data_IF_699176636928
#
_entry.id   IF_699176636928
#
_cell.length_a   1.000
_cell.length_b   1.000
_cell.length_c   1.000
_cell.angle_alpha   90.00
_cell.angle_beta   90.00
_cell.angle_gamma   90.00
#
_symmetry.space_group_name_H-M   'P 1'
#
loop_
_entity.id
_entity.type
_entity.pdbx_description
1 polymer ?
#
# COMPACT_ATOMS: atom_id res chain seq x y z
N UNK A 1 0.22 5.63 -2.94
CA UNK A 1 1.33 5.25 -1.30
C UNK A 1 2.59 6.29 -1.86
N UNK A 2 2.97 7.03 -0.27
CA UNK A 2 3.98 7.61 -0.25
C UNK A 2 4.46 6.98 1.55
N UNK A 3 5.87 6.91 0.81
CA UNK A 3 6.85 5.89 2.12
C UNK A 3 7.75 7.17 2.11
N UNK A 4 7.33 7.42 3.68
CA UNK A 4 8.76 8.17 4.25
C UNK A 4 9.87 7.55 5.21
N UNK A 5 11.04 7.77 4.49
CA UNK A 5 12.19 6.96 5.09
C UNK A 5 13.11 8.61 6.09
N UNK A 6 13.12 8.35 7.27
CA UNK A 6 13.56 9.24 8.11
C UNK A 6 15.44 8.37 8.01
N UNK A 7 16.17 9.34 7.78
CA UNK A 7 17.81 8.61 7.92
C UNK A 7 18.20 9.96 8.70
N UNK A 8 19.54 9.83 9.47
CA UNK A 8 20.63 10.86 9.65
C UNK A 8 20.85 11.56 7.94
N UNK A 9 21.18 13.17 8.72
CA UNK A 9 22.00 13.78 7.51
C UNK A 9 22.99 13.36 6.46
N UNK A 10 24.11 12.64 7.54
CA UNK A 10 25.15 11.74 6.98
C UNK A 10 24.62 10.71 6.24
N UNK A 11 23.63 9.99 6.29
CA UNK A 11 23.44 8.84 5.57
C UNK A 11 22.58 9.65 4.66
N UNK A 12 21.89 10.61 4.84
CA UNK A 12 21.48 10.82 3.31
C UNK A 12 22.31 11.56 2.64
N UNK A 13 23.14 11.89 2.88
CA UNK A 13 24.57 12.54 2.13
C UNK A 13 25.24 11.28 1.55
N UNK A 14 25.03 9.72 2.01
CA UNK A 14 25.69 8.73 1.41
C UNK A 14 25.05 8.43 0.78
N UNK A 15 23.81 8.39 1.08
CA UNK A 15 22.00 7.49 -0.11
C UNK A 15 22.19 8.63 -1.39
N UNK A 16 21.98 10.01 -1.51
CA UNK A 16 22.58 10.46 -2.35
C UNK A 16 23.68 10.77 -3.32
N UNK A 17 24.95 10.09 -2.56
CA UNK A 17 26.07 9.88 -3.25
C UNK A 17 25.96 8.60 -4.63
N UNK A 18 25.55 7.70 -3.72
CA UNK A 18 25.36 5.98 -4.33
C UNK A 18 23.79 6.36 -4.98
N UNK A 19 23.24 7.20 -5.46
CA UNK A 19 22.09 7.53 -6.04
C UNK A 19 23.13 7.78 -7.53
N UNK A 20 23.69 8.96 -7.27
CA UNK A 20 24.34 9.86 -8.30
C UNK A 20 24.95 8.54 -9.13
N UNK A 21 26.01 7.96 -8.38
CA UNK A 21 27.06 6.74 -8.74
C UNK A 21 26.56 5.25 -9.92
N UNK A 22 25.10 5.86 -8.93
CA UNK A 22 23.85 4.44 -9.64
C UNK A 22 23.34 5.14 -11.18
N UNK A 23 23.49 6.62 -11.15
CA UNK A 23 22.50 7.02 -12.48
C UNK A 23 21.37 7.13 -12.04
N UNK A 24 20.70 6.87 -10.94
CA UNK A 24 19.49 6.35 -10.75
C UNK A 24 18.90 7.85 -9.59
N UNK A 25 17.65 7.93 -9.95
CA UNK A 25 16.91 8.77 -9.11
C UNK A 25 16.48 8.34 -7.72
N UNK A 26 16.36 9.05 -6.47
CA UNK A 26 16.16 8.07 -5.24
C UNK A 26 15.33 7.45 -5.09
N UNK A 27 14.49 7.54 -5.61
CA UNK A 27 13.01 6.58 -5.40
C UNK A 27 13.62 5.22 -6.54
N UNK A 28 13.90 5.28 -7.64
CA UNK A 28 14.42 4.13 -8.02
C UNK A 28 15.63 3.25 -7.16
N UNK A 29 16.30 3.81 -6.97
CA UNK A 29 17.54 3.49 -5.98
C UNK A 29 17.32 2.47 -4.89
N UNK A 30 16.20 3.30 -4.23
CA UNK A 30 15.38 2.60 -2.75
C UNK A 30 14.90 1.68 -3.33
N UNK A 31 14.14 1.34 -4.62
CA UNK A 31 13.25 0.22 -4.87
C UNK A 31 14.48 -0.77 -5.07
N UNK A 32 15.36 -0.26 -6.05
CA UNK A 32 17.06 -1.07 -6.21
C UNK A 32 16.78 -2.02 -5.20
N UNK A 33 17.10 -1.58 -4.11
CA UNK A 33 17.91 -1.84 -2.74
C UNK A 33 16.75 -3.25 -1.67
N UNK A 34 15.81 -2.99 -2.15
CA UNK A 34 14.70 -3.66 -1.52
C UNK A 34 14.19 -4.70 -2.52
N UNK A 35 14.40 -4.59 -3.76
CA UNK A 35 14.59 -5.79 -5.06
C UNK A 35 15.03 -6.76 -4.52
N UNK A 36 15.96 -6.83 -3.85
CA UNK A 36 16.80 -8.36 -3.49
C UNK A 36 16.65 -8.56 -2.09
N UNK A 37 15.66 -7.77 -1.21
CA UNK A 37 15.94 -8.17 -0.46
C UNK A 37 14.27 -8.28 0.26
N UNK A 38 13.71 -9.48 0.25
CA UNK A 38 12.19 -9.42 0.43
C UNK A 38 11.62 -9.46 2.18
N UNK A 39 12.89 -10.00 2.75
CA UNK A 39 12.92 -10.08 4.04
C UNK A 39 12.41 -8.50 5.26
N UNK A 40 13.22 -7.67 4.22
CA UNK A 40 13.06 -6.05 5.40
C UNK A 40 12.43 -5.38 4.13
N UNK A 41 11.77 -6.03 2.95
CA UNK A 41 10.83 -5.31 2.41
C UNK A 41 9.43 -4.70 2.78
N UNK A 42 9.02 -3.66 3.52
CA UNK A 42 7.58 -3.54 3.85
C UNK A 42 6.37 -3.68 3.73
N UNK A 43 5.18 -4.56 4.44
CA UNK A 43 4.33 -4.91 3.74
C UNK A 43 3.63 -4.49 2.35
N UNK A 44 3.63 -3.16 2.89
CA UNK A 44 2.53 -2.13 1.82
C UNK A 44 3.53 -2.31 0.30
N UNK A 45 4.96 -2.71 0.52
CA UNK A 45 5.52 -2.72 -0.98
C UNK A 45 5.68 -4.42 -1.67
N UNK A 46 5.11 -5.48 0.05
CA UNK A 46 5.20 -6.63 -0.72
C UNK A 46 4.09 -7.20 -1.18
N UNK A 47 3.08 -6.66 -0.97
CA UNK A 47 1.67 -6.95 -0.96
C UNK A 47 1.01 -5.78 -1.83
N UNK A 48 1.97 -5.28 -2.86
CA UNK A 48 1.29 -4.35 -3.30
C UNK A 48 0.34 -4.12 -4.57
N UNK A 49 0.26 -5.32 -5.22
CA UNK A 49 -0.53 -5.74 -6.07
C UNK A 49 -1.86 -6.08 -5.70
N UNK A 50 -1.91 -7.21 -4.70
CA UNK A 50 -3.08 -7.54 -3.57
C UNK A 50 -3.31 -6.47 -3.11
N UNK A 51 -2.66 -5.16 -2.52
CA UNK A 51 -3.27 -4.27 -2.00
C UNK A 51 -4.39 -3.59 -3.20
N UNK A 52 -3.70 -3.37 -4.58
CA UNK A 52 -4.66 -2.34 -5.80
C UNK A 52 -5.77 -3.19 -5.95
N UNK A 53 -5.76 -4.58 -6.42
CA UNK A 53 -6.69 -5.08 -6.70
C UNK A 53 -7.89 -5.85 -5.70
N UNK A 54 -7.44 -5.61 -4.53
CA UNK A 54 -8.70 -5.32 -3.05
C UNK A 54 -9.16 -4.08 -3.24
N UNK A 55 -8.30 -3.06 -3.40
CA UNK A 55 -8.96 -1.50 -3.65
C UNK A 55 -9.67 -1.18 -4.93
N UNK A 56 -9.81 -2.33 -5.67
CA UNK A 56 -10.54 -2.29 -7.18
C UNK A 56 -11.79 -2.95 -6.84
N UNK A 57 -11.59 -3.93 -6.47
CA UNK A 57 -13.34 -4.50 -5.98
C UNK A 57 -13.54 -4.25 -4.93
N UNK A 58 -13.39 -3.31 -3.70
CA UNK A 58 -14.13 -2.23 -3.02
C UNK A 58 -14.65 -1.02 -4.00
N UNK A 59 -13.91 -0.85 -4.63
CA UNK A 59 -14.81 0.32 -5.69
C UNK A 59 -15.76 0.19 -6.18
N UNK A 60 -15.88 -1.48 -6.97
CA UNK A 60 -16.98 -1.50 -7.65
C UNK A 60 -18.01 -1.87 -6.75
N UNK A 61 -17.38 -2.64 -5.96
CA UNK A 61 -18.86 -3.25 -5.16
C UNK A 61 -19.75 -1.98 -4.61
N UNK A 62 -18.93 -0.73 -4.24
CA UNK A 62 -19.30 0.54 -3.56
C UNK A 62 -20.29 0.90 -5.00
N UNK A 63 -20.12 0.68 -6.53
CA UNK A 63 -20.74 1.03 -7.61
C UNK A 63 -21.91 0.29 -7.43
N UNK A 64 -21.98 -0.79 -7.32
CA UNK A 64 -22.89 -2.13 -7.25
C UNK A 64 -23.84 -1.28 -5.90
N UNK A 65 -23.38 -1.34 -5.17
CA UNK A 65 -23.97 -0.59 -3.74
C UNK A 65 -25.08 0.99 -4.13
N UNK A 66 -24.39 1.22 -5.09
CA UNK A 66 -24.97 2.65 -5.50
C UNK A 66 -26.52 2.50 -6.50
N UNK A 67 -26.64 1.36 -7.34
CA UNK A 67 -27.99 1.26 -7.70
C UNK A 67 -28.45 0.89 -7.22
N UNK A 68 -30.06 2.13 -7.97
CA UNK A 68 -31.09 1.91 -7.57
C UNK A 68 -32.31 0.92 -7.68
N UNK A 69 -31.69 -0.02 -8.08
CA UNK A 69 -32.26 -1.54 -8.41
C UNK A 69 -32.20 -2.70 -7.34
N UNK A 70 -31.05 -1.72 -6.17
CA UNK A 70 -30.85 -2.50 -4.97
C UNK A 70 -31.47 -2.20 -3.93
N UNK A 71 -31.85 -3.15 -3.34
CA UNK A 71 -32.58 -3.10 -2.11
C UNK A 71 -31.83 -2.58 -0.51
N UNK A 72 -32.59 -1.17 0.23
CA UNK A 72 -32.03 -0.81 0.82
C UNK A 72 -30.85 -1.77 2.00
N UNK A 73 -31.95 -3.25 2.14
CA UNK A 73 -30.77 -4.13 3.31
C UNK A 73 -29.93 -4.92 2.78
N UNK A 74 -29.85 -4.93 1.18
CA UNK A 74 -28.38 -5.53 0.74
C UNK A 74 -27.28 -4.68 0.77
N UNK A 75 -27.78 -3.21 0.73
CA UNK A 75 -26.98 -1.91 0.10
C UNK A 75 -25.99 -1.72 1.70
N UNK A 76 -26.67 -2.03 2.46
CA UNK A 76 -26.27 -1.95 4.09
C UNK A 76 -25.56 -2.92 4.34
N UNK A 77 -25.81 -4.14 3.51
CA UNK A 77 -24.98 -5.76 4.11
C UNK A 77 -23.52 -5.51 3.17
N UNK A 78 -23.65 -5.11 2.18
CA UNK A 78 -22.52 -4.89 1.52
C UNK A 78 -22.10 -3.74 2.06
N UNK A 79 -22.04 -2.73 2.31
CA UNK A 79 -21.50 -1.66 3.24
C UNK A 79 -20.83 -2.00 4.25
N UNK A 80 -21.30 -2.95 5.30
CA UNK A 80 -21.18 -3.54 6.58
C UNK A 80 -20.42 -4.35 5.69
N UNK A 81 -20.15 -5.24 5.43
CA UNK A 81 -18.68 -5.96 4.73
C UNK A 81 -18.06 -5.46 4.64
N UNK A 82 -17.60 -4.36 2.88
CA UNK A 82 -16.32 -3.49 2.97
C UNK A 82 -15.62 -2.78 4.18
N UNK A 83 -16.83 -2.67 5.12
CA UNK A 83 -15.88 -2.01 6.97
C UNK A 83 -15.30 -2.89 7.62
N UNK A 84 -15.96 -4.41 7.53
CA UNK A 84 -15.23 -5.50 7.78
C UNK A 84 -13.94 -6.20 7.53
N UNK A 85 -13.76 -6.28 6.18
CA UNK A 85 -12.80 -6.03 5.70
C UNK A 85 -11.78 -5.04 5.86
N UNK A 86 -12.22 -3.85 5.54
CA UNK A 86 -11.13 -2.79 5.85
C UNK A 86 -10.22 -2.84 6.94
N UNK A 87 -11.12 -3.27 8.16
CA UNK A 87 -10.99 -3.31 9.53
C UNK A 87 -10.00 -4.92 10.01
N UNK A 88 -10.21 -5.65 8.87
CA UNK A 88 -9.09 -6.81 9.11
C UNK A 88 -7.91 -6.49 7.95
N UNK A 89 -8.22 -5.52 7.22
CA UNK A 89 -6.48 -5.50 6.38
C UNK A 89 -5.89 -4.76 7.63
N UNK A 90 -6.53 -3.15 7.71
CA UNK A 90 -6.07 -2.18 8.58
C UNK A 90 -4.98 -2.80 9.72
N UNK A 91 -5.58 -3.61 10.58
CA UNK A 91 -5.02 -4.30 11.70
C UNK A 91 -4.05 -5.42 11.29
N UNK A 92 -3.58 -5.55 10.29
CA UNK A 92 -2.55 -6.46 9.51
C UNK A 92 -1.63 -6.16 9.45
N UNK A 93 -1.74 -4.77 8.62
CA UNK A 93 -0.83 -3.45 8.06
C UNK A 93 -0.05 -2.77 8.85
N UNK A 94 -0.39 -2.71 9.92
CA UNK A 94 0.26 -1.78 11.27
C UNK A 94 0.92 -2.72 12.20
N UNK A 95 0.70 -4.16 12.35
CA UNK A 95 0.71 -4.74 13.35
C UNK A 95 2.82 -5.34 13.88
N UNK A 96 3.72 -4.67 13.04
CA UNK A 96 5.29 -4.92 12.63
C UNK A 96 5.88 -2.84 13.00
N UNK A 97 5.29 -2.72 13.62
CA UNK A 97 6.69 -1.78 14.38
C UNK A 97 6.57 -1.28 15.52
#
# INVERSE_FOLDING_TARGET
MRLFLSLSEEDMQKFDRACEKAGMKRSQYFKYLLSGRRDIRPPVLQYRELIHVLGNIERDLKVIAMKEELADKDRIFIMQKLVDLNNTFSGRFYKEI
#
